data_IF_327676187131
#
_entry.id   IF_327676187131
#
_cell.length_a   1.000
_cell.length_b   1.000
_cell.length_c   1.000
_cell.angle_alpha   90.00
_cell.angle_beta   90.00
_cell.angle_gamma   90.00
#
_symmetry.space_group_name_H-M   'P 1'
#
loop_
_entity.id
_entity.type
_entity.pdbx_description
1 polymer ?
#
# COMPACT_ATOMS: atom_id res chain seq x y z
N UNK A 1 -3.57 -15.97 -17.45
CA UNK A 1 -3.30 -16.38 -16.46
C UNK A 1 -4.28 -15.18 -15.79
N UNK A 2 -5.63 -15.31 -15.03
CA UNK A 2 -6.03 -13.85 -14.76
C UNK A 2 -4.99 -13.76 -13.54
N UNK A 3 -4.97 -12.33 -13.45
CA UNK A 3 -3.79 -11.86 -12.32
C UNK A 3 -4.87 -11.77 -11.07
N UNK A 4 -4.35 -11.92 -10.33
CA UNK A 4 -5.48 -12.43 -9.07
C UNK A 4 -4.54 -11.33 -8.45
N UNK A 5 -5.94 -10.75 -7.92
CA UNK A 5 -6.03 -8.97 -6.74
C UNK A 5 -4.80 -10.08 -5.56
N UNK A 6 -4.04 -9.22 -5.83
CA UNK A 6 -2.89 -9.50 -4.30
C UNK A 6 -2.74 -8.23 -3.94
N UNK A 7 -2.50 -7.88 -2.60
CA UNK A 7 -1.17 -6.67 -2.23
C UNK A 7 -0.14 -7.92 -1.59
N UNK A 8 0.96 -7.22 -2.27
CA UNK A 8 2.21 -7.54 -1.62
C UNK A 8 3.25 -6.52 -1.00
N UNK A 9 4.12 -6.46 -0.41
CA UNK A 9 5.69 -5.82 -0.37
C UNK A 9 6.61 -6.19 -0.71
N UNK A 10 7.46 -4.74 -0.78
CA UNK A 10 9.16 -4.98 -0.82
C UNK A 10 9.43 -4.23 0.20
N UNK A 11 10.32 -4.75 1.44
CA UNK A 11 10.92 -4.08 2.41
C UNK A 11 12.11 -4.00 2.62
N UNK A 12 13.16 -2.68 2.77
CA UNK A 12 13.96 -2.47 2.26
C UNK A 12 14.53 -1.69 3.31
N UNK A 13 15.97 -1.12 3.96
CA UNK A 13 16.46 -0.53 5.10
C UNK A 13 15.54 0.35 6.02
N UNK A 14 15.14 1.25 4.98
CA UNK A 14 14.30 2.32 5.54
C UNK A 14 12.72 2.38 4.59
N UNK A 15 12.15 1.56 4.25
CA UNK A 15 10.92 1.91 2.80
C UNK A 15 10.47 0.44 2.84
N UNK A 16 9.18 0.76 3.38
CA UNK A 16 8.37 0.13 3.07
C UNK A 16 7.16 0.35 1.54
N UNK A 17 7.81 -0.51 0.36
CA UNK A 17 6.63 -0.72 -0.99
C UNK A 17 5.51 -1.30 -0.57
N UNK A 18 4.12 -1.01 -0.78
CA UNK A 18 3.02 -1.32 -0.72
C UNK A 18 2.56 -2.28 -2.31
N UNK A 19 2.66 -3.30 -2.90
CA UNK A 19 2.08 -3.42 -4.14
C UNK A 19 1.28 -3.59 -4.48
N UNK A 20 0.49 -3.34 -5.24
CA UNK A 20 -0.85 -4.12 -5.50
C UNK A 20 -0.74 -4.08 -6.63
N UNK A 21 -1.96 -4.98 -7.45
CA UNK A 21 -1.84 -5.73 -8.76
C UNK A 21 -3.37 -4.81 -10.01
N UNK A 22 -4.55 -4.31 -9.43
CA UNK A 22 -5.49 -4.10 -9.77
C UNK A 22 -5.97 -2.43 -9.15
N UNK A 23 -7.28 -2.35 -9.24
CA UNK A 23 -8.01 -1.33 -8.54
C UNK A 23 -8.33 -1.77 -6.80
N UNK A 24 -8.69 -2.75 -7.11
CA UNK A 24 -9.26 -3.77 -5.39
C UNK A 24 -8.61 -3.93 -4.87
N UNK A 25 -7.12 -4.34 -5.48
CA UNK A 25 -6.00 -4.03 -4.81
C UNK A 25 -5.28 -2.55 -4.15
N UNK A 26 -5.39 -1.94 -5.18
CA UNK A 26 -4.82 -0.42 -4.83
C UNK A 26 -5.70 0.00 -3.56
N UNK A 27 -7.19 -0.55 -3.86
CA UNK A 27 -7.98 -0.35 -2.35
C UNK A 27 -7.59 -0.23 -1.27
N UNK A 28 -7.11 -1.82 -0.92
CA UNK A 28 -6.15 -2.44 -0.01
C UNK A 28 -5.04 -1.77 0.38
N UNK A 29 -4.16 -1.34 -0.72
CA UNK A 29 -2.79 -1.13 -0.50
C UNK A 29 -2.75 0.50 0.32
N UNK A 30 -3.92 1.27 -0.40
CA UNK A 30 -4.08 2.35 0.51
C UNK A 30 -4.80 2.55 1.84
N UNK A 31 -5.98 1.34 2.23
CA UNK A 31 -5.95 1.10 3.94
C UNK A 31 -4.72 1.02 4.30
N UNK A 32 -3.78 -0.13 3.93
CA UNK A 32 -2.32 -0.41 4.79
C UNK A 32 -1.87 0.65 5.11
N UNK A 33 -1.85 1.53 3.58
CA UNK A 33 -0.95 2.57 3.89
C UNK A 33 -1.80 3.67 4.95
N UNK A 34 -2.48 3.68 4.96
CA UNK A 34 -2.92 4.49 6.00
C UNK A 34 -3.08 4.05 7.70
N UNK A 35 -3.39 2.76 7.99
CA UNK A 35 -2.61 1.79 9.06
C UNK A 35 -1.13 1.98 9.47
N UNK A 36 -0.20 2.39 8.48
CA UNK A 36 0.84 2.38 8.74
C UNK A 36 1.42 3.74 9.22
N UNK A 37 1.27 4.86 8.79
CA UNK A 37 1.43 6.17 8.57
C UNK A 37 0.20 6.71 9.93
N UNK A 38 -0.99 6.35 9.79
CA UNK A 38 -1.58 7.17 10.93
C UNK A 38 -1.59 6.37 12.49
N UNK A 39 -1.42 4.75 12.67
CA UNK A 39 -1.64 4.51 13.78
C UNK A 39 0.02 3.48 14.12
N UNK A 40 0.77 3.16 13.19
CA UNK A 40 1.92 3.21 13.69
C UNK A 40 3.15 4.32 13.42
N UNK A 41 2.77 5.48 13.08
CA UNK A 41 3.35 6.81 12.96
C UNK A 41 4.62 6.53 11.64
N UNK A 42 4.98 5.98 10.55
CA UNK A 42 5.66 5.87 9.75
C UNK A 42 5.27 6.88 9.22
N UNK A 43 6.35 7.30 8.28
CA UNK A 43 6.00 8.71 7.36
C UNK A 43 6.02 8.71 5.71
N UNK A 44 4.99 9.04 5.43
CA UNK A 44 4.30 8.91 4.04
C UNK A 44 5.44 9.74 3.21
N UNK A 45 6.01 8.22 2.80
CA UNK A 45 7.18 9.27 1.32
C UNK A 45 6.56 10.02 0.23
N UNK A 46 5.66 9.95 -0.08
CA UNK A 46 4.56 10.68 -0.75
C UNK A 46 5.08 10.12 -2.31
N UNK A 47 5.88 8.70 -2.63
CA UNK A 47 6.40 8.13 -3.81
C UNK A 47 5.64 7.18 -4.49
N UNK A 48 4.76 7.37 -5.44
CA UNK A 48 4.07 6.23 -6.27
C UNK A 48 4.67 5.87 -7.45
N UNK A 49 4.45 4.57 -7.84
CA UNK A 49 5.49 3.89 -8.85
C UNK A 49 4.35 2.74 -9.87
N UNK A 50 4.55 3.04 -10.98
CA UNK A 50 3.79 1.58 -11.62
C UNK A 50 4.20 0.04 -11.39
N UNK A 51 3.10 -0.45 -10.50
CA UNK A 51 3.25 -1.65 -10.38
C UNK A 51 3.78 -2.69 -11.73
N UNK A 52 4.82 -3.46 -10.97
CA UNK A 52 5.09 -4.68 -12.55
C UNK A 52 4.63 -5.70 -11.99
N UNK A 53 3.39 -6.13 -11.63
CA UNK A 53 2.52 -7.14 -11.55
C UNK A 53 0.92 -6.55 -11.92
N UNK A 54 0.16 -5.60 -12.69
CA UNK A 54 -0.65 -5.49 -13.66
C UNK A 54 -0.91 -3.94 -13.32
N UNK A 55 -2.17 -3.44 -13.45
CA UNK A 55 -2.23 -2.68 -13.60
C UNK A 55 -2.76 -1.37 -12.06
N UNK A 56 -2.09 -2.20 -11.39
CA UNK A 56 -1.98 -1.59 -9.99
C UNK A 56 -0.84 -0.42 -9.90
N UNK A 57 -0.62 -0.26 -8.65
CA UNK A 57 0.68 0.97 -8.23
C UNK A 57 1.46 0.50 -6.55
N UNK A 58 2.86 0.91 -6.43
CA UNK A 58 3.25 0.46 -5.31
C UNK A 58 3.35 1.86 -4.48
N UNK A 59 3.07 2.06 -3.66
CA UNK A 59 2.85 3.24 -2.25
C UNK A 59 3.88 2.86 -1.42
N UNK A 60 4.83 3.69 -1.01
CA UNK A 60 5.98 4.10 -0.64
C UNK A 60 5.33 4.64 0.94
N UNK A 61 5.82 4.17 2.29
CA UNK A 61 6.16 4.45 3.38
C UNK A 61 7.47 4.45 3.99
N UNK A 62 7.84 5.50 4.98
CA UNK A 62 9.56 4.90 5.32
C UNK A 62 9.53 5.49 6.39
N UNK A 63 10.42 4.70 7.02
CA UNK A 63 11.14 5.10 8.78
C UNK A 63 12.58 4.84 8.99
N UNK A 64 13.10 5.66 9.54
CA UNK A 64 14.90 5.56 9.53
C UNK A 64 15.46 5.19 11.11
N UNK A 65 14.33 4.80 11.59
CA UNK A 65 14.07 4.38 13.55
C UNK A 65 13.92 2.45 13.24
N UNK A 66 13.36 2.23 12.78
CA UNK A 66 12.40 1.33 12.80
C UNK A 66 13.49 0.43 11.95
N UNK A 67 13.81 -1.17 12.70
CA UNK A 67 14.62 -1.88 11.80
C UNK A 67 13.58 -2.75 10.60
N UNK A 68 14.42 -3.44 9.47
CA UNK A 68 13.27 -4.09 8.78
C UNK A 68 12.55 -5.47 9.21
N UNK A 69 13.58 -6.05 10.41
CA UNK A 69 12.56 -6.90 11.14
C UNK A 69 11.16 -6.14 11.27
N UNK A 70 11.27 -4.77 12.05
CA UNK A 70 10.09 -4.50 12.94
C UNK A 70 9.41 -3.90 11.78
N UNK A 71 9.60 -3.23 10.42
CA UNK A 71 9.21 -3.00 9.54
C UNK A 71 7.88 -4.32 8.43
N UNK A 72 8.67 -5.38 8.42
CA UNK A 72 7.94 -6.42 8.08
C UNK A 72 6.82 -6.93 9.36
N UNK A 73 7.37 -6.63 10.04
CA UNK A 73 5.89 -7.20 11.15
C UNK A 73 5.15 -6.49 11.62
N UNK A 74 5.15 -5.14 11.22
CA UNK A 74 4.70 -3.75 11.20
C UNK A 74 3.47 -4.06 10.10
N UNK A 75 3.77 -4.31 8.85
CA UNK A 75 3.47 -4.65 7.16
C UNK A 75 2.41 -5.51 7.98
N UNK A 76 3.26 -6.64 8.20
CA UNK A 76 2.37 -8.29 8.39
C UNK A 76 0.64 -7.12 9.36
N UNK A 77 1.36 -6.87 10.60
CA UNK A 77 0.17 -6.20 11.38
C UNK A 77 -0.77 -5.28 10.21
N UNK A 78 -0.91 -4.64 9.64
CA UNK A 78 -1.37 -3.33 8.61
C UNK A 78 -2.04 -4.43 7.84
N UNK A 79 -1.99 -5.27 7.29
CA UNK A 79 -2.29 -6.15 6.02
C UNK A 79 -3.41 -7.25 7.00
N UNK A 80 -3.26 -7.04 8.20
CA UNK A 80 -4.54 -8.65 8.52
C UNK A 80 -5.50 -7.27 9.17
N UNK A 81 -5.73 -6.10 9.89
CA UNK A 81 -6.24 -4.97 10.32
C UNK A 81 -7.08 -4.59 8.98
N UNK A 82 -6.39 -4.45 7.93
CA UNK A 82 -6.76 -4.06 7.15
C UNK A 82 -8.23 -4.79 6.50
N UNK A 83 -8.20 -6.06 6.71
CA UNK A 83 -9.38 -7.09 6.81
C UNK A 83 -10.72 -6.69 7.29
N UNK A 84 -10.28 -6.06 8.38
CA UNK A 84 -10.95 -5.93 9.75
C UNK A 84 -11.96 -4.96 9.82
N UNK A 85 -11.60 -3.71 8.90
CA UNK A 85 -12.03 -2.20 8.12
C UNK A 85 -12.81 -2.16 7.19
N UNK A 86 -13.83 -1.14 7.66
CA UNK A 86 -14.65 -0.99 6.20
C UNK A 86 -14.35 -0.63 5.28
N UNK A 87 -14.21 -0.20 4.35
CA UNK A 87 -13.74 0.07 3.08
C UNK A 87 -14.87 1.21 2.50
N UNK A 88 -14.54 2.23 2.85
CA UNK A 88 -15.31 3.71 2.27
C UNK A 88 -15.29 4.49 1.16
N UNK A 89 -15.55 5.26 0.76
CA UNK A 89 -15.78 6.07 -0.53
C UNK A 89 -14.21 6.49 -0.68
N UNK A 90 -14.06 7.30 0.42
CA UNK A 90 -12.77 7.73 0.40
C UNK A 90 -11.32 6.93 0.02
N UNK A 91 -11.45 6.00 0.51
CA UNK A 91 -10.60 4.79 0.09
C UNK A 91 -10.69 4.33 -1.45
N UNK A 92 -11.71 4.26 -2.23
CA UNK A 92 -11.94 4.35 -3.36
C UNK A 92 -11.40 5.43 -3.90
N UNK A 93 -11.95 6.72 -3.49
CA UNK A 93 -11.37 8.01 -4.68
C UNK A 93 -9.99 8.36 -4.31
N UNK A 94 -9.36 7.65 -3.04
CA UNK A 94 -7.69 7.71 -3.29
C UNK A 94 -7.29 7.00 -4.08
N UNK A 95 -7.37 5.62 -3.82
CA UNK A 95 -7.25 4.63 -5.08
C UNK A 95 -7.38 5.11 -6.49
N UNK A 96 -8.19 5.29 -6.97
CA UNK A 96 -8.98 6.33 -8.49
C UNK A 96 -7.82 7.20 -8.87
N UNK A 97 -7.60 8.24 -7.70
CA UNK A 97 -6.42 9.39 -8.00
C UNK A 97 -5.07 8.50 -8.10
N UNK A 98 -4.57 8.03 -7.50
CA UNK A 98 -3.61 7.53 -7.69
C UNK A 98 -3.17 6.82 -8.11
N UNK A 99 -4.35 5.54 -9.09
CA UNK A 99 -4.06 5.13 -10.23
C UNK A 99 -4.15 6.43 -11.62
N UNK A 100 -5.09 6.98 -11.29
CA UNK A 100 -5.06 8.18 -12.36
C UNK A 100 -3.48 8.54 -12.93
N UNK A 101 -2.75 8.46 -11.50
CA UNK A 101 -1.31 9.29 -12.11
C UNK A 101 -1.06 8.71 -13.48
N UNK A 102 -0.75 7.25 -13.74
CA UNK A 102 -0.28 6.71 -14.69
C UNK A 102 -1.70 5.45 -15.44
N UNK A 103 -2.65 5.80 -15.22
CA UNK A 103 -3.46 5.12 -16.36
C UNK A 103 -4.64 5.65 -16.34
N UNK A 104 -5.17 6.23 -18.01
CA UNK A 104 -6.51 6.71 -18.00
C UNK A 104 -7.34 5.86 -17.69
N UNK A 105 -8.23 6.17 -16.85
CA UNK A 105 -8.86 5.13 -15.91
C UNK A 105 -10.03 5.94 -16.28
#
# INVERSE_FOLDING_TARGET
MAIRSSVSSTISENIIWINSSDFDSTVKAVKIHEILVDEIGYTDSLTLEQSDYGRGISIAVCDSSATVKQMREDYAYAKKEEKGRLTTNYHRDIAKQYLEAFYTI
#
